data_IF_790374698446
#
_entry.id   IF_790374698446
#
_cell.length_a   1.000
_cell.length_b   1.000
_cell.length_c   1.000
_cell.angle_alpha   90.00
_cell.angle_beta   90.00
_cell.angle_gamma   90.00
#
_symmetry.space_group_name_H-M   'P 1'
#
loop_
_entity.id
_entity.type
_entity.pdbx_description
1 polymer ?
#
# COMPACT_ATOMS: atom_id res chain seq x y z
N UNK A 1 8.04 8.93 11.33
CA UNK A 1 8.96 9.96 11.81
C UNK A 1 9.93 8.89 12.95
N UNK A 2 9.08 8.77 14.00
CA UNK A 2 10.09 7.88 14.50
C UNK A 2 10.72 6.69 14.35
N UNK A 3 10.23 5.67 13.81
CA UNK A 3 11.07 4.54 13.39
C UNK A 3 12.36 5.24 11.90
N UNK A 4 11.66 6.04 10.91
CA UNK A 4 12.55 7.07 9.99
C UNK A 4 13.33 7.45 10.70
N UNK A 5 13.20 8.28 12.00
CA UNK A 5 14.00 9.14 12.59
C UNK A 5 14.95 8.07 13.75
N UNK A 6 14.48 6.96 13.97
CA UNK A 6 15.37 6.08 14.51
C UNK A 6 15.83 5.56 13.89
N UNK A 7 16.16 4.78 12.94
CA UNK A 7 17.00 4.56 11.74
C UNK A 7 17.95 5.32 11.35
N UNK A 8 17.30 7.17 10.98
CA UNK A 8 17.68 7.94 10.38
C UNK A 8 18.82 8.39 11.39
N UNK A 9 18.43 8.52 12.85
CA UNK A 9 19.21 8.72 13.88
C UNK A 9 20.29 7.63 14.17
N UNK A 10 20.02 6.54 14.16
CA UNK A 10 21.04 5.32 14.44
C UNK A 10 22.34 5.42 12.76
N UNK A 11 21.65 6.00 12.01
CA UNK A 11 23.05 6.20 10.67
C UNK A 11 23.44 7.33 10.94
N UNK A 12 22.48 8.74 11.68
CA UNK A 12 23.31 9.85 12.17
C UNK A 12 24.11 9.68 13.32
N UNK A 13 23.79 9.05 14.11
CA UNK A 13 24.65 8.52 15.76
C UNK A 13 25.76 8.12 14.94
N UNK A 14 26.12 7.57 14.52
CA UNK A 14 27.17 6.80 13.72
C UNK A 14 28.27 7.58 13.17
N UNK A 15 27.71 9.04 12.90
CA UNK A 15 28.34 9.62 12.19
C UNK A 15 28.01 11.17 12.56
N UNK A 16 27.74 11.80 14.08
CA UNK A 16 27.86 12.37 14.92
C UNK A 16 26.69 13.76 14.48
N UNK A 17 25.57 13.66 13.67
CA UNK A 17 24.80 14.54 13.47
C UNK A 17 23.47 14.68 13.46
N UNK A 18 22.54 15.07 14.57
CA UNK A 18 21.41 15.52 14.66
C UNK A 18 20.68 16.54 13.42
N UNK A 19 20.44 16.14 12.76
CA UNK A 19 19.65 17.69 11.21
C UNK A 19 18.28 16.95 11.99
N UNK A 20 17.00 18.01 11.97
CA UNK A 20 15.98 17.92 11.18
C UNK A 20 15.84 18.99 10.04
N UNK A 21 14.72 18.35 8.91
CA UNK A 21 14.25 18.77 7.90
C UNK A 21 13.33 19.62 8.42
N UNK A 22 13.20 20.93 8.20
CA UNK A 22 12.23 22.06 7.72
C UNK A 22 11.68 22.41 6.72
N UNK A 23 11.06 23.38 6.01
CA UNK A 23 10.46 23.62 5.08
C UNK A 23 11.51 24.53 4.14
N UNK A 24 12.18 25.62 5.69
CA UNK A 24 13.12 26.41 5.15
C UNK A 24 14.48 25.83 5.06
N UNK A 25 14.73 24.34 4.80
CA UNK A 25 16.39 23.93 5.43
C UNK A 25 16.49 22.64 6.29
N UNK A 26 18.52 22.68 6.59
CA UNK A 26 18.38 22.07 7.29
C UNK A 26 18.47 22.91 8.93
N UNK A 27 17.89 22.21 10.26
CA UNK A 27 18.15 22.71 11.23
C UNK A 27 19.39 21.74 11.97
N UNK A 28 20.09 21.61 12.60
CA UNK A 28 21.05 21.06 13.16
C UNK A 28 20.47 21.08 14.82
N UNK A 29 19.96 20.60 15.37
CA UNK A 29 18.88 19.91 16.71
C UNK A 29 19.95 19.86 17.89
N UNK A 30 21.67 19.63 17.31
CA UNK A 30 22.55 19.56 18.64
C UNK A 30 23.29 20.64 18.53
N UNK A 31 23.35 21.78 19.56
CA UNK A 31 24.29 23.09 19.58
C UNK A 31 26.17 23.12 19.59
N UNK A 32 25.79 21.57 19.69
CA UNK A 32 28.00 21.44 20.27
C UNK A 32 28.20 21.00 18.41
N UNK A 33 27.56 20.58 17.54
CA UNK A 33 27.92 20.30 16.13
C UNK A 33 27.67 21.27 15.13
N UNK A 34 28.94 21.68 14.41
CA UNK A 34 29.08 22.51 13.17
C UNK A 34 29.58 21.14 12.02
N UNK A 35 28.63 20.20 11.42
CA UNK A 35 28.40 19.37 10.42
C UNK A 35 27.87 20.17 9.06
N UNK A 36 29.27 19.94 7.87
CA UNK A 36 28.89 20.62 6.95
C UNK A 36 27.86 19.88 5.88
N UNK A 37 27.98 18.31 6.38
CA UNK A 37 27.15 17.42 5.87
C UNK A 37 25.94 16.92 6.40
N UNK A 38 25.15 16.50 5.39
CA UNK A 38 23.63 15.26 5.84
C UNK A 38 22.86 15.45 4.96
N UNK A 39 21.52 14.31 4.96
CA UNK A 39 20.74 13.64 4.22
C UNK A 39 19.22 14.90 4.26
N UNK A 40 19.34 14.80 3.25
CA UNK A 40 17.87 15.86 3.22
C UNK A 40 16.63 14.55 2.51
N UNK A 41 15.60 14.31 3.45
CA UNK A 41 14.74 13.28 2.97
C UNK A 41 13.47 14.11 1.93
N UNK A 42 12.75 13.10 1.91
CA UNK A 42 11.70 13.62 1.04
C UNK A 42 10.22 13.35 1.97
N UNK A 43 10.56 13.24 3.14
CA UNK A 43 9.68 13.40 4.26
C UNK A 43 9.12 14.93 4.76
N UNK A 44 7.79 15.09 4.43
CA UNK A 44 6.87 16.19 4.58
C UNK A 44 6.73 16.30 6.17
N UNK A 45 7.27 17.01 7.19
CA UNK A 45 7.20 17.14 8.58
C UNK A 45 5.88 17.12 8.98
N UNK A 46 5.26 17.98 8.86
CA UNK A 46 4.18 18.49 8.89
C UNK A 46 2.91 16.82 8.66
N UNK A 47 3.36 16.63 7.52
CA UNK A 47 2.32 15.65 6.55
C UNK A 47 2.33 13.92 7.59
N UNK A 48 3.80 13.90 8.07
CA UNK A 48 4.66 12.56 8.91
C UNK A 48 3.70 13.02 10.24
N UNK A 49 4.00 14.17 10.63
CA UNK A 49 3.45 14.38 12.11
C UNK A 49 1.94 14.37 12.39
N UNK A 50 0.95 14.74 10.78
CA UNK A 50 -0.42 14.17 11.21
C UNK A 50 -0.53 12.95 10.76
N UNK A 51 -0.03 12.30 10.04
CA UNK A 51 0.13 10.55 10.42
C UNK A 51 0.19 10.02 11.18
N UNK A 52 0.91 10.30 11.54
CA UNK A 52 1.80 9.84 13.34
C UNK A 52 0.43 10.06 14.44
N UNK A 53 -0.15 11.15 14.28
CA UNK A 53 -1.25 11.42 15.54
C UNK A 53 -2.39 11.32 15.17
N UNK A 54 -2.71 10.92 13.59
CA UNK A 54 -3.72 10.12 13.58
C UNK A 54 -3.45 8.72 13.48
N UNK A 55 -2.64 7.81 13.62
CA UNK A 55 -2.63 6.48 13.68
C UNK A 55 -2.37 6.07 15.11
N UNK A 56 -1.97 7.08 16.11
CA UNK A 56 -1.98 6.75 17.90
C UNK A 56 -3.44 7.20 17.91
N UNK A 57 -4.23 7.76 17.18
CA UNK A 57 -5.75 7.96 17.57
C UNK A 57 -6.51 7.13 16.92
N UNK A 58 -6.34 6.10 16.02
CA UNK A 58 -7.50 5.47 15.32
C UNK A 58 -6.78 3.82 14.74
N UNK A 59 -5.48 3.54 15.04
CA UNK A 59 -4.36 2.20 14.78
C UNK A 59 -3.60 1.99 15.60
N UNK A 60 -4.18 0.91 16.47
CA UNK A 60 -3.46 0.42 17.66
C UNK A 60 -2.13 -0.65 17.00
N UNK A 61 -2.28 -1.52 15.64
CA UNK A 61 -0.82 -2.07 15.18
C UNK A 61 -1.44 -1.23 13.30
N UNK A 62 -0.78 -1.20 12.62
CA UNK A 62 -0.69 -0.97 11.60
C UNK A 62 0.61 -0.13 10.73
N UNK A 63 0.35 0.55 9.43
CA UNK A 63 1.00 1.56 8.58
C UNK A 63 -0.16 2.40 7.90
N UNK A 64 0.75 3.83 7.81
CA UNK A 64 1.04 4.72 6.97
C UNK A 64 1.58 4.78 5.59
N UNK A 65 1.31 4.73 4.93
CA UNK A 65 2.29 5.74 3.62
C UNK A 65 1.82 6.36 2.12
N UNK A 66 2.82 7.70 2.92
CA UNK A 66 2.14 8.40 1.43
C UNK A 66 3.47 8.76 0.43
N UNK A 67 2.79 8.60 -0.53
CA UNK A 67 3.63 9.21 -1.81
C UNK A 67 3.57 10.17 -2.76
N UNK A 68 4.20 10.52 -3.25
CA UNK A 68 4.12 11.33 -4.76
C UNK A 68 4.12 10.39 -5.75
N UNK A 69 3.16 10.14 -6.39
CA UNK A 69 2.74 9.35 -7.43
C UNK A 69 4.10 10.04 -8.75
N UNK A 70 4.28 10.80 -8.81
CA UNK A 70 4.99 11.01 -10.32
C UNK A 70 6.36 11.18 -9.75
N UNK A 71 7.50 11.16 -8.54
CA UNK A 71 8.08 11.35 -8.52
C UNK A 71 8.76 10.02 -7.70
N UNK A 72 7.95 9.12 -7.25
CA UNK A 72 8.21 8.11 -5.88
C UNK A 72 8.71 8.62 -4.87
N UNK A 73 8.43 9.71 -4.66
CA UNK A 73 9.36 10.41 -3.21
C UNK A 73 7.93 9.93 -2.09
N UNK A 74 8.34 9.40 -0.86
CA UNK A 74 7.76 8.72 -0.06
C UNK A 74 7.65 10.73 1.01
N UNK A 75 6.63 10.60 0.79
CA UNK A 75 5.99 12.24 2.34
C UNK A 75 6.09 11.95 3.23
N UNK A 76 5.16 10.66 3.75
CA UNK A 76 5.39 10.23 5.07
C UNK A 76 5.24 8.48 5.19
N UNK A 77 5.95 7.99 6.52
CA UNK A 77 5.55 6.80 6.60
C UNK A 77 5.62 6.33 7.86
N UNK A 78 4.69 5.89 8.20
CA UNK A 78 4.54 6.04 10.12
C UNK A 78 3.92 3.98 10.19
N UNK A 79 4.58 3.65 11.55
CA UNK A 79 4.35 2.60 11.65
C UNK A 79 3.61 2.73 12.94
N UNK A 80 2.77 1.47 13.37
CA UNK A 80 2.41 1.37 14.69
C UNK A 80 2.37 0.37 15.36
N UNK A 81 2.25 -0.58 16.78
CA UNK A 81 2.50 1.00 17.78
C UNK A 81 3.87 1.66 17.10
N UNK A 82 4.25 3.17 17.86
CA UNK A 82 5.71 3.81 18.29
C UNK A 82 6.24 3.09 19.42
N UNK A 83 7.67 3.39 19.49
CA UNK A 83 8.29 3.01 20.56
C UNK A 83 8.95 4.55 20.82
N UNK A 84 9.78 4.03 21.90
CA UNK A 84 10.17 5.27 22.74
C UNK A 84 11.97 5.42 22.35
N UNK A 85 12.64 6.22 21.29
CA UNK A 85 13.94 5.39 20.93
C UNK A 85 14.73 5.70 22.14
N UNK A 86 14.67 6.74 23.02
CA UNK A 86 15.51 6.29 24.39
C UNK A 86 15.13 4.92 25.23
N UNK A 87 14.19 4.54 25.17
CA UNK A 87 13.89 3.30 25.98
C UNK A 87 13.89 2.11 25.17
N UNK A 88 14.77 1.79 24.08
CA UNK A 88 14.24 0.50 23.14
C UNK A 88 14.18 -0.44 23.85
N UNK A 89 15.07 -0.94 24.81
CA UNK A 89 14.84 -1.98 26.26
C UNK A 89 13.40 -2.64 26.12
N UNK A 90 13.20 -1.52 26.81
CA UNK A 90 11.69 -1.23 27.60
C UNK A 90 10.76 -2.40 26.15
N UNK A 91 10.94 -2.46 24.78
CA UNK A 91 10.16 -2.85 24.07
C UNK A 91 10.84 -4.13 23.52
N UNK A 92 11.75 -4.81 23.58
CA UNK A 92 12.61 -5.84 23.00
C UNK A 92 11.76 -7.01 23.42
N UNK A 93 10.94 -7.27 24.63
CA UNK A 93 10.11 -8.29 25.03
C UNK A 93 8.48 -8.06 24.80
N UNK A 94 8.18 -7.31 24.06
CA UNK A 94 7.07 -6.70 23.89
C UNK A 94 6.13 -7.52 23.21
N UNK A 95 4.71 -8.04 23.74
CA UNK A 95 3.69 -8.69 22.68
C UNK A 95 3.04 -7.62 21.77
N UNK A 96 3.63 -6.47 22.03
CA UNK A 96 3.03 -5.12 20.58
C UNK A 96 3.84 -5.13 19.40
N UNK A 97 5.30 -5.90 19.45
CA UNK A 97 6.01 -5.41 18.66
C UNK A 97 6.23 -4.40 18.09
N UNK A 98 6.39 -3.65 19.10
CA UNK A 98 6.70 -2.16 18.88
C UNK A 98 7.92 -1.76 17.84
N UNK A 99 8.78 -2.81 17.70
CA UNK A 99 10.16 -2.64 16.89
C UNK A 99 9.96 -3.15 15.89
N UNK A 100 9.04 -3.76 15.29
CA UNK A 100 8.23 -4.26 14.15
C UNK A 100 7.42 -2.70 13.09
N UNK A 101 9.11 -2.50 12.14
CA UNK A 101 8.42 -1.57 11.48
C UNK A 101 7.58 -2.17 9.72
N UNK A 102 6.05 -1.86 10.31
CA UNK A 102 5.08 -2.24 9.75
C UNK A 102 5.05 -1.96 8.33
N UNK A 103 5.67 -0.76 7.81
CA UNK A 103 5.84 -0.68 6.50
C UNK A 103 6.86 -1.30 5.84
N UNK A 104 7.87 -1.69 5.94
CA UNK A 104 9.22 -2.78 5.48
C UNK A 104 8.35 -4.47 5.55
N UNK A 105 7.61 -4.83 6.70
CA UNK A 105 6.97 -6.20 6.49
C UNK A 105 5.95 -6.65 5.53
N UNK A 106 5.94 -8.25 5.39
CA UNK A 106 5.07 -7.95 4.76
C UNK A 106 3.71 -8.89 5.21
N UNK A 107 2.38 -8.52 4.68
CA UNK A 107 0.94 -9.28 5.27
C UNK A 107 0.35 -9.48 4.08
N UNK A 108 -0.73 -10.60 4.47
CA UNK A 108 -1.88 -11.32 3.55
C UNK A 108 -2.67 -9.81 2.64
N UNK A 109 -2.34 -9.18 1.53
CA UNK A 109 -3.26 -7.84 1.06
C UNK A 109 -4.60 -8.21 1.19
N UNK A 110 -5.13 -9.70 0.84
CA UNK A 110 -6.49 -9.57 0.39
C UNK A 110 -7.06 -9.01 -0.61
N UNK A 111 -8.26 -8.37 -0.94
CA UNK A 111 -9.02 -7.58 -1.93
C UNK A 111 -7.99 -6.05 -2.91
N UNK A 112 -6.72 -5.78 -1.81
CA UNK A 112 -6.20 -4.69 -2.44
C UNK A 112 -5.45 -5.53 -3.89
N UNK A 113 -4.92 -6.88 -3.90
CA UNK A 113 -4.63 -7.63 -4.88
C UNK A 113 -5.39 -7.09 -6.20
N UNK A 114 -6.61 -7.25 -5.99
CA UNK A 114 -7.43 -7.34 -7.47
C UNK A 114 -6.95 -6.26 -8.29
N UNK A 115 -6.10 -5.16 -7.49
CA UNK A 115 -5.57 -4.26 -8.70
C UNK A 115 -4.57 -4.51 -8.98
N UNK A 116 -3.71 -5.44 -8.95
CA UNK A 116 -2.96 -6.71 -9.80
C UNK A 116 -3.78 -7.50 -10.92
N UNK A 117 -4.55 -8.21 -10.55
CA UNK A 117 -5.57 -9.33 -10.95
C UNK A 117 -6.57 -8.63 -11.98
N UNK A 118 -6.41 -7.24 -12.09
CA UNK A 118 -7.38 -6.57 -12.72
C UNK A 118 -7.00 -5.42 -13.70
N UNK A 119 -5.63 -5.36 -13.54
CA UNK A 119 -4.74 -4.91 -14.32
C UNK A 119 -4.32 -6.00 -15.84
N UNK A 120 -3.94 -7.29 -14.66
CA UNK A 120 -3.64 -8.58 -15.77
C UNK A 120 -4.56 -8.62 -16.45
N UNK A 121 -5.57 -8.71 -15.85
CA UNK A 121 -6.92 -8.85 -17.09
C UNK A 121 -6.80 -7.94 -18.45
N UNK A 122 -6.51 -6.85 -18.29
CA UNK A 122 -7.07 -5.82 -19.15
C UNK A 122 -5.61 -5.94 -19.77
N UNK A 123 -4.71 -6.00 -19.35
CA UNK A 123 -3.43 -5.74 -20.45
C UNK A 123 -3.66 -7.17 -21.21
N UNK A 124 -4.00 -8.60 -20.40
CA UNK A 124 -3.79 -9.67 -21.66
C UNK A 124 -4.93 -9.22 -22.57
N UNK A 125 -6.45 -9.09 -22.59
CA UNK A 125 -7.27 -8.50 -23.60
C UNK A 125 -7.94 -7.38 -22.75
N UNK A 126 -8.42 -6.38 -23.65
CA UNK A 126 -9.53 -5.51 -23.24
C UNK A 126 -10.82 -5.77 -23.13
N UNK A 127 -10.88 -7.09 -23.93
CA UNK A 127 -12.13 -7.85 -23.58
C UNK A 127 -12.84 -8.16 -21.94
N UNK A 128 -11.80 -8.23 -21.83
CA UNK A 128 -11.81 -8.59 -19.83
C UNK A 128 -12.44 -7.60 -19.16
N UNK A 129 -12.70 -6.36 -19.54
CA UNK A 129 -13.71 -5.30 -18.92
C UNK A 129 -15.06 -5.65 -18.96
N UNK A 130 -15.57 -6.16 -19.95
CA UNK A 130 -16.68 -6.95 -20.69
C UNK A 130 -17.28 -8.36 -19.76
N UNK A 131 -16.05 -8.69 -19.45
CA UNK A 131 -16.39 -10.21 -18.82
C UNK A 131 -17.49 -9.92 -17.84
N UNK A 132 -18.76 -10.74 -18.00
CA UNK A 132 -19.52 -11.16 -17.31
C UNK A 132 -19.57 -12.37 -16.45
N UNK A 133 -19.65 -12.27 -15.00
CA UNK A 133 -19.94 -13.49 -14.68
C UNK A 133 -20.79 -13.28 -13.34
N UNK A 134 -22.01 -14.11 -13.33
CA UNK A 134 -22.94 -14.26 -12.16
C UNK A 134 -22.31 -15.00 -10.66
N UNK A 135 -22.78 -14.30 -9.71
CA UNK A 135 -21.65 -14.74 -8.39
C UNK A 135 -23.04 -14.79 -7.75
N UNK A 136 -23.31 -16.25 -7.00
CA UNK A 136 -23.96 -16.50 -6.77
C UNK A 136 -23.92 -16.82 -5.21
N UNK A 137 -22.83 -16.43 -4.48
CA UNK A 137 -22.40 -16.11 -3.05
C UNK A 137 -21.40 -17.56 -2.93
N UNK A 138 -20.46 -18.24 -4.15
CA UNK A 138 -19.77 -19.13 -3.50
C UNK A 138 -19.24 -19.45 -5.34
N UNK A 139 -17.95 -20.15 -5.63
CA UNK A 139 -17.96 -21.14 -6.31
C UNK A 139 -16.99 -22.08 -6.26
N UNK A 140 -17.02 -23.23 -6.42
CA UNK A 140 -16.56 -24.40 -6.80
C UNK A 140 -14.96 -24.75 -7.74
N UNK A 141 -13.57 -24.58 -7.07
CA UNK A 141 -12.47 -24.73 -7.82
C UNK A 141 -11.88 -26.07 -7.12
N UNK A 142 -11.54 -27.08 -7.88
CA UNK A 142 -10.68 -28.58 -7.77
C UNK A 142 -10.78 -29.12 -6.06
N UNK A 143 -12.64 -29.08 -6.23
CA UNK A 143 -12.91 -29.77 -5.11
C UNK A 143 -13.15 -28.65 -3.82
N UNK A 144 -12.75 -27.75 -4.02
CA UNK A 144 -13.04 -26.95 -2.45
C UNK A 144 -13.80 -25.93 -3.04
N UNK A 145 -15.03 -25.25 -1.81
CA UNK A 145 -15.30 -24.27 -1.87
C UNK A 145 -15.08 -22.85 -1.28
N UNK A 146 -15.15 -21.65 -2.66
CA UNK A 146 -14.43 -20.39 -2.40
C UNK A 146 -15.78 -19.59 -1.96
N UNK A 147 -15.95 -18.32 -1.26
CA UNK A 147 -16.85 -18.06 -0.85
C UNK A 147 -16.72 -16.43 -0.86
N UNK A 148 -17.78 -16.24 -1.21
CA UNK A 148 -17.82 -14.63 -1.41
C UNK A 148 -18.33 -13.83 -0.28
N UNK A 149 -18.20 -12.79 0.50
CA UNK A 149 -18.32 -11.83 1.35
C UNK A 149 -20.05 -11.80 1.95
N UNK A 150 -20.93 -11.94 0.79
CA UNK A 150 -22.36 -11.51 0.44
C UNK A 150 -22.49 -12.81 -0.46
N UNK A 151 -23.34 -13.65 0.94
CA UNK A 151 -23.19 -14.87 0.86
C UNK A 151 -24.58 -15.24 -0.08
N UNK A 152 -25.13 -14.03 -0.23
CA UNK A 152 -26.27 -14.29 -0.99
C UNK A 152 -26.32 -14.12 -2.83
N UNK A 153 -24.76 -13.82 -2.79
CA UNK A 153 -24.04 -13.39 -4.27
C UNK A 153 -24.40 -11.90 -4.44
N UNK A 154 -23.93 -11.35 -5.62
CA UNK A 154 -23.65 -10.46 -5.70
C UNK A 154 -24.96 -10.09 -7.26
N UNK A 155 -25.52 -11.29 -7.73
CA UNK A 155 -26.05 -11.46 -9.25
C UNK A 155 -24.91 -10.95 -10.47
N UNK A 156 -25.45 -10.91 -11.30
CA UNK A 156 -24.83 -10.96 -12.72
C UNK A 156 -23.53 -9.40 -12.35
N UNK A 157 -22.32 -9.66 -12.77
CA UNK A 157 -21.48 -8.48 -12.38
C UNK A 157 -20.36 -8.15 -13.81
N UNK A 158 -20.06 -7.00 -13.99
CA UNK A 158 -18.65 -6.64 -14.82
C UNK A 158 -17.85 -6.92 -14.18
N UNK A 159 -16.35 -6.64 -14.96
CA UNK A 159 -14.94 -6.29 -13.89
C UNK A 159 -15.30 -4.90 -13.42
N UNK A 160 -15.74 -4.13 -13.44
CA UNK A 160 -16.54 -2.82 -12.71
C UNK A 160 -17.25 -3.02 -11.56
N UNK A 161 -18.30 -3.74 -11.75
CA UNK A 161 -18.82 -4.22 -10.58
C UNK A 161 -18.42 -4.61 -10.04
N UNK A 162 -17.59 -5.99 -10.18
CA UNK A 162 -16.95 -6.85 -9.56
C UNK A 162 -16.20 -6.35 -8.87
N UNK A 163 -14.78 -5.69 -9.37
CA UNK A 163 -14.26 -5.09 -8.11
C UNK A 163 -14.72 -3.62 -7.81
N UNK A 164 -15.70 -3.03 -7.47
CA UNK A 164 -16.53 -1.71 -6.54
C UNK A 164 -16.87 -2.86 -5.41
N UNK A 165 -17.85 -3.88 -5.63
CA UNK A 165 -18.17 -5.08 -4.81
C UNK A 165 -17.50 -5.63 -3.96
N UNK A 166 -16.11 -5.38 -4.43
CA UNK A 166 -15.06 -6.67 -4.27
C UNK A 166 -15.20 -8.28 -4.05
N UNK A 167 -15.83 -8.25 -5.21
CA UNK A 167 -16.86 -9.87 -5.32
C UNK A 167 -15.49 -10.85 -5.52
N UNK A 168 -15.31 -11.78 -4.19
CA UNK A 168 -14.68 -12.73 -4.54
C UNK A 168 -14.77 -13.78 -5.86
N UNK A 169 -15.58 -14.56 -5.59
CA UNK A 169 -16.21 -15.49 -6.66
C UNK A 169 -15.98 -15.00 -8.06
N UNK A 170 -16.12 -13.64 -8.49
CA UNK A 170 -16.06 -12.76 -9.65
C UNK A 170 -14.61 -13.54 -10.37
N UNK A 171 -13.67 -12.98 -9.19
CA UNK A 171 -11.62 -12.53 -9.29
C UNK A 171 -11.52 -13.92 -9.37
N UNK A 172 -12.32 -14.81 -8.94
CA UNK A 172 -11.58 -16.14 -8.89
C UNK A 172 -12.10 -16.85 -10.49
N UNK A 173 -13.07 -16.63 -11.20
CA UNK A 173 -13.66 -17.09 -11.74
C UNK A 173 -12.79 -16.15 -13.09
N UNK A 174 -12.40 -14.94 -13.35
CA UNK A 174 -11.51 -14.10 -14.15
C UNK A 174 -10.28 -14.75 -13.95
N UNK A 175 -9.82 -15.14 -12.64
CA UNK A 175 -8.05 -15.42 -12.65
C UNK A 175 -7.97 -16.75 -13.39
N UNK A 176 -8.93 -18.02 -13.09
CA UNK A 176 -9.00 -18.85 -14.18
C UNK A 176 -9.40 -18.89 -15.68
N UNK A 177 -9.58 -17.16 -15.68
CA UNK A 177 -9.93 -17.34 -17.28
C UNK A 177 -8.38 -16.45 -18.00
N UNK A 178 -7.71 -15.85 -16.93
CA UNK A 178 -6.58 -15.14 -17.59
C UNK A 178 -5.06 -15.85 -16.97
N UNK A 179 -5.41 -16.90 -16.18
CA UNK A 179 -3.84 -18.12 -15.52
C UNK A 179 -3.41 -16.91 -14.56
N UNK A 180 -2.26 -18.22 -13.66
CA UNK A 180 -1.55 -17.45 -12.96
C UNK A 180 -0.33 -16.67 -13.84
N UNK A 181 0.31 -17.43 -14.77
CA UNK A 181 1.46 -16.49 -15.35
C UNK A 181 1.04 -15.26 -15.57
N UNK A 182 0.00 -15.28 -16.16
CA UNK A 182 -0.35 -13.65 -16.59
C UNK A 182 -0.63 -12.66 -15.18
N UNK A 183 -0.74 -13.01 -14.39
CA UNK A 183 -1.33 -12.69 -12.50
C UNK A 183 0.15 -12.16 -12.32
N UNK A 184 0.94 -13.48 -12.18
CA UNK A 184 2.49 -13.36 -11.64
C UNK A 184 3.39 -12.16 -12.35
N UNK A 185 3.02 -12.48 -13.35
CA UNK A 185 3.84 -11.25 -14.54
C UNK A 185 3.58 -10.05 -14.30
N UNK A 186 2.22 -9.81 -14.00
CA UNK A 186 1.73 -8.69 -14.27
C UNK A 186 2.00 -8.01 -12.64
N UNK A 187 2.66 -9.03 -11.38
CA UNK A 187 2.91 -8.21 -10.31
C UNK A 187 3.96 -7.87 -10.27
N UNK A 188 4.76 -8.86 -10.79
CA UNK A 188 6.51 -8.78 -10.96
C UNK A 188 6.63 -7.17 -11.95
N UNK A 189 6.02 -7.07 -13.02
CA UNK A 189 6.32 -5.62 -13.62
C UNK A 189 5.67 -4.57 -12.75
N UNK A 190 4.68 -4.99 -12.16
CA UNK A 190 4.45 -4.09 -10.72
C UNK A 190 5.77 -3.52 -9.57
N UNK A 191 6.44 -4.49 -9.77
CA UNK A 191 7.47 -4.29 -8.40
C UNK A 191 7.18 -5.62 -7.58
N UNK A 192 6.53 -6.60 -7.39
CA UNK A 192 6.39 -7.35 -6.61
C UNK A 192 7.19 -8.51 -6.96
N UNK A 193 7.09 -8.94 -5.85
CA UNK A 193 8.60 -10.40 -5.74
C UNK A 193 9.98 -9.96 -5.57
N UNK A 194 10.31 -9.08 -5.19
CA UNK A 194 11.89 -8.37 -4.90
C UNK A 194 11.21 -7.49 -3.73
N UNK A 195 12.45 -7.52 -2.70
CA UNK A 195 12.36 -6.19 -1.57
C UNK A 195 12.37 -4.96 -2.25
N UNK A 196 11.23 -4.16 -2.21
CA UNK A 196 11.52 -2.42 -2.34
C UNK A 196 12.17 -2.14 -1.68
N UNK A 197 13.49 -0.74 -2.36
CA UNK A 197 14.04 -0.06 -1.60
C UNK A 197 13.61 0.80 -2.29
N UNK A 198 13.68 2.25 -0.78
CA UNK A 198 13.41 3.49 -1.12
C UNK A 198 14.41 4.22 -0.10
N UNK A 199 16.33 4.24 -0.57
CA UNK A 199 16.91 4.43 0.03
C UNK A 199 17.04 4.18 1.16
N UNK A 200 17.01 4.44 2.43
CA UNK A 200 16.79 3.75 4.00
C UNK A 200 15.92 3.43 4.06
N UNK A 201 14.75 2.72 3.45
CA UNK A 201 13.82 1.96 3.73
C UNK A 201 13.58 0.57 2.65
N UNK A 202 13.91 -0.50 3.50
CA UNK A 202 13.48 -1.72 2.56
C UNK A 202 12.64 -2.65 3.09
N UNK A 203 11.67 -2.82 2.29
CA UNK A 203 10.43 -4.07 2.16
C UNK A 203 11.34 -5.47 2.54
N UNK A 204 10.28 -6.31 3.10
CA UNK A 204 10.45 -7.54 2.82
C UNK A 204 10.17 -7.96 1.66
N UNK A 205 10.88 -8.96 0.70
CA UNK A 205 9.99 -9.39 -0.73
C UNK A 205 8.42 -9.80 -0.41
N UNK A 206 7.86 -9.41 -1.32
CA UNK A 206 6.45 -9.89 -1.31
C UNK A 206 6.54 -11.57 -1.77
N UNK A 207 5.72 -12.42 -1.50
CA UNK A 207 5.66 -13.71 -1.65
C UNK A 207 5.18 -13.96 -2.67
N UNK A 208 5.31 -14.20 -4.24
CA UNK A 208 4.83 -14.43 -4.71
C UNK A 208 4.47 -15.99 -5.68
N UNK A 209 3.51 -16.86 -6.20
CA UNK A 209 3.52 -18.50 -6.43
C UNK A 209 4.51 -18.29 -7.28
N UNK A 210 5.21 -19.10 -7.31
CA UNK A 210 5.70 -19.88 -9.21
C UNK A 210 4.67 -19.99 -10.22
N UNK A 211 5.41 -18.72 -11.28
CA UNK A 211 4.08 -18.68 -12.56
C UNK A 211 3.53 -19.80 -13.34
N UNK A 212 4.61 -20.70 -12.90
CA UNK A 212 4.23 -22.47 -13.61
C UNK A 212 3.84 -23.10 -12.48
N UNK A 213 2.97 -22.75 -11.45
CA UNK A 213 2.10 -23.84 -10.66
C UNK A 213 1.14 -24.11 -11.36
N UNK A 214 0.42 -24.60 -11.52
CA UNK A 214 -0.98 -25.42 -11.99
C UNK A 214 -1.68 -25.49 -10.99
N UNK A 215 -1.61 -25.45 -9.63
CA UNK A 215 -2.68 -26.08 -8.66
C UNK A 215 -3.80 -24.83 -8.77
N UNK A 216 -5.49 -25.04 -9.34
CA UNK A 216 -6.44 -24.42 -9.86
C UNK A 216 -6.70 -23.77 -7.82
N UNK A 217 -6.71 -24.79 -6.79
CA UNK A 217 -6.63 -23.59 -5.38
C UNK A 217 -6.18 -22.46 -5.12
N UNK A 218 -4.78 -23.03 -5.80
CA UNK A 218 -3.41 -21.38 -5.48
C UNK A 218 -3.87 -20.53 -6.09
N UNK A 219 -4.22 -20.48 -7.32
CA UNK A 219 -4.92 -19.75 -8.46
C UNK A 219 -6.10 -19.14 -7.87
N UNK A 220 -7.02 -19.54 -7.48
CA UNK A 220 -8.26 -19.63 -7.01
C UNK A 220 -8.15 -18.72 -5.52
N UNK A 221 -7.28 -18.79 -4.68
CA UNK A 221 -6.76 -17.62 -3.64
C UNK A 221 -6.21 -16.23 -3.77
N UNK A 222 -5.03 -16.82 -4.82
CA UNK A 222 -4.31 -15.47 -5.66
C UNK A 222 -5.27 -14.71 -6.00
N UNK A 223 -6.19 -15.32 -7.00
CA UNK A 223 -6.86 -14.15 -7.62
C UNK A 223 -7.99 -13.26 -6.90
N UNK A 224 -7.98 -13.22 -5.50
CA UNK A 224 -8.47 -12.47 -4.65
C UNK A 224 -7.45 -12.28 -3.46
N UNK A 225 -6.36 -12.58 -3.45
CA UNK A 225 -5.44 -11.80 -2.61
C UNK A 225 -5.30 -12.85 -1.21
N UNK A 226 -5.57 -14.21 -1.40
CA UNK A 226 -5.63 -14.79 -0.27
C UNK A 226 -4.56 -16.16 -0.77
N UNK A 227 -4.46 -17.20 0.21
CA UNK A 227 -3.21 -18.17 0.08
C UNK A 227 -1.77 -17.87 0.68
N UNK A 228 -1.06 -18.05 0.20
CA UNK A 228 0.54 -18.19 0.41
C UNK A 228 1.06 -16.54 -0.16
N UNK A 229 0.19 -15.60 -0.47
CA UNK A 229 0.37 -14.28 -1.30
C UNK A 229 0.73 -13.45 0.27
N UNK A 230 1.56 -12.41 0.03
CA UNK A 230 2.46 -11.71 1.02
C UNK A 230 2.50 -10.36 0.42
N UNK A 231 2.74 -9.22 0.99
CA UNK A 231 2.51 -8.00 0.30
C UNK A 231 3.16 -6.93 1.88
N UNK A 232 4.09 -5.77 1.12
CA UNK A 232 4.61 -5.23 2.39
C UNK A 232 3.39 -3.42 1.60
N UNK A 233 3.35 -2.92 2.45
CA UNK A 233 2.41 -1.43 2.15
C UNK A 233 3.86 -0.71 1.28
N UNK A 234 4.82 -0.60 1.15
CA UNK A 234 5.59 -0.40 0.09
C UNK A 234 5.31 -1.02 -1.25
N UNK A 235 5.02 -2.15 -0.99
CA UNK A 235 4.62 -3.14 -2.60
C UNK A 235 3.17 -2.45 -3.15
N UNK A 236 1.67 -2.02 -2.13
CA UNK A 236 1.13 -2.07 -2.25
C UNK A 236 0.89 -0.07 -2.76
N UNK A 237 2.08 0.96 -2.59
CA UNK A 237 2.11 1.89 -2.88
C UNK A 237 2.64 1.85 -4.42
N UNK A 238 3.72 0.60 -4.78
CA UNK A 238 3.88 0.61 -6.52
C UNK A 238 3.16 0.58 -7.33
N UNK A 239 2.29 -0.82 -6.68
CA UNK A 239 0.80 -1.48 -6.92
C UNK A 239 -0.11 0.11 -7.24
N UNK A 240 -0.30 0.53 -6.72
CA UNK A 240 -1.12 1.58 -6.46
C UNK A 240 -0.78 2.81 -7.61
N UNK A 241 0.44 2.98 -7.98
CA UNK A 241 1.37 4.33 -8.42
C UNK A 241 1.23 3.76 -9.89
N UNK A 242 1.85 2.51 -10.03
CA UNK A 242 1.00 1.95 -11.44
C UNK A 242 0.01 1.90 -11.95
N UNK A 243 -1.19 1.13 -11.22
CA UNK A 243 -3.01 1.46 -11.64
C UNK A 243 -2.93 3.00 -12.20
N UNK A 244 -2.28 4.04 -11.41
CA UNK A 244 -3.12 5.38 -11.38
C UNK A 244 -2.00 6.16 -12.55
N UNK A 245 -1.09 5.72 -13.03
CA UNK A 245 -0.07 6.43 -13.85
C UNK A 245 0.15 5.44 -15.74
N UNK A 246 0.05 3.93 -14.90
CA UNK A 246 0.83 2.99 -16.12
C UNK A 246 2.34 3.25 -15.70
N UNK A 247 3.08 4.03 -14.47
CA UNK A 247 4.38 3.78 -14.85
C UNK A 247 4.41 2.89 -13.16
N UNK A 248 5.95 2.40 -13.14
CA UNK A 248 6.53 1.87 -12.10
C UNK A 248 7.64 3.00 -11.54
N UNK A 249 7.55 3.85 -10.32
CA UNK A 249 8.59 4.51 -10.19
C UNK A 249 9.80 4.03 -9.24
N UNK A 250 10.27 4.46 -9.04
CA UNK A 250 11.96 4.34 -8.20
C UNK A 250 11.34 4.97 -6.86
N UNK A 251 10.74 4.09 -5.84
CA UNK A 251 10.84 5.31 -4.46
C UNK A 251 11.60 5.74 -4.15
N UNK A 252 11.81 6.20 -2.99
CA UNK A 252 13.31 7.12 -2.67
C UNK A 252 12.39 7.98 -1.30
N UNK A 253 13.46 7.68 -0.56
CA UNK A 253 13.14 8.50 0.78
C UNK A 253 14.30 9.33 1.12
N UNK A 254 15.19 9.35 0.25
CA UNK A 254 16.65 10.41 0.36
C UNK A 254 16.16 11.60 -0.93
N UNK A 255 16.19 12.88 -0.71
CA UNK A 255 15.92 13.98 -1.79
C UNK A 255 17.32 14.17 -1.90
N UNK A 256 18.53 13.97 -1.10
CA UNK A 256 19.61 14.36 -1.66
C UNK A 256 20.29 14.02 -0.40
N UNK A 257 22.14 14.29 -0.36
CA UNK A 257 23.19 14.92 0.10
C UNK A 257 23.67 15.99 0.73
N UNK A 258 23.42 16.38 1.14
CA UNK A 258 24.40 17.92 1.59
C UNK A 258 25.43 17.68 2.19
N UNK A 259 26.48 18.48 0.99
CA UNK A 259 27.68 18.44 1.61
C UNK A 259 28.77 19.80 1.33
N UNK A 260 28.77 19.95 2.06
CA UNK A 260 30.25 21.38 2.04
C UNK A 260 28.98 22.48 1.36
N UNK A 261 28.07 22.93 1.76
CA UNK A 261 27.12 23.44 0.79
C UNK A 261 26.44 23.57 -0.44
N UNK A 262 26.73 22.23 -1.24
CA UNK A 262 25.94 21.67 -1.88
C UNK A 262 25.41 20.36 -2.19
N UNK A 263 23.81 20.83 -2.19
CA UNK A 263 22.83 19.43 -2.56
C UNK A 263 23.08 18.86 -3.57
N UNK A 264 23.87 17.12 -3.65
CA UNK A 264 23.60 16.29 -4.36
C UNK A 264 22.13 15.37 -4.39
N UNK A 265 22.15 15.70 -5.53
CA UNK A 265 21.10 14.62 -5.78
C UNK A 265 20.97 13.08 -5.95
N UNK A 266 20.38 12.16 -5.75
CA UNK A 266 20.41 10.95 -6.10
C UNK A 266 20.33 10.96 -7.92
N UNK A 267 21.01 10.08 -8.34
CA UNK A 267 20.94 9.38 -9.64
C UNK A 267 19.23 8.88 -9.79
N UNK A 268 18.40 9.33 -10.34
CA UNK A 268 16.71 8.39 -10.02
C UNK A 268 16.92 7.99 -11.21
N UNK A 269 16.57 6.77 -11.53
CA UNK A 269 15.86 6.08 -12.82
C UNK A 269 14.71 6.76 -13.32
N UNK A 270 14.64 6.28 -14.51
CA UNK A 270 13.33 7.09 -15.11
C UNK A 270 12.07 5.89 -14.35
N UNK A 271 10.93 6.08 -14.70
CA UNK A 271 9.65 5.54 -13.69
C UNK A 271 9.72 4.48 -15.52
N UNK A 272 9.18 3.30 -15.01
CA UNK A 272 8.85 2.36 -16.38
C UNK A 272 7.40 1.96 -16.59
N UNK A 273 7.49 2.02 -17.78
CA UNK A 273 6.18 1.92 -18.13
C UNK A 273 5.10 0.43 -18.10
N UNK A 274 4.84 0.31 -17.28
CA UNK A 274 4.26 -0.96 -16.77
C UNK A 274 2.45 -1.25 -17.87
N UNK A 275 1.69 -0.28 -17.89
CA UNK A 275 0.35 -0.46 -18.00
C UNK A 275 -0.20 0.47 -19.32
N UNK A 276 -0.54 0.13 -19.89
CA UNK A 276 -1.09 0.92 -21.06
C UNK A 276 -2.00 1.90 -20.77
N UNK A 277 -2.07 2.72 -21.61
CA UNK A 277 -3.34 4.43 -21.16
C UNK A 277 -4.22 3.96 -21.10
N UNK A 278 -4.46 2.91 -21.87
CA UNK A 278 -6.46 2.22 -21.85
C UNK A 278 -6.47 1.54 -20.61
N UNK A 279 -6.04 0.44 -19.96
CA UNK A 279 -5.50 -0.16 -18.74
C UNK A 279 -6.01 0.85 -17.79
N UNK A 280 -4.95 1.84 -17.78
CA UNK A 280 -4.72 2.65 -17.01
C UNK A 280 -6.37 3.88 -16.40
N UNK A 281 -6.64 3.79 -17.75
CA UNK A 281 -8.38 4.25 -17.81
C UNK A 281 -9.22 3.55 -17.24
N UNK A 282 -9.28 2.62 -17.77
CA UNK A 282 -10.28 1.47 -17.08
C UNK A 282 -10.20 1.45 -15.52
N UNK A 283 -8.53 1.25 -14.95
CA UNK A 283 -8.54 1.30 -13.75
C UNK A 283 -8.72 2.55 -12.69
N UNK A 284 -8.62 3.58 -13.37
CA UNK A 284 -9.49 5.00 -12.27
C UNK A 284 -10.99 4.59 -12.34
N UNK A 285 -11.56 4.45 -13.61
CA UNK A 285 -12.69 3.82 -13.72
C UNK A 285 -12.88 3.05 -12.79
N UNK A 286 -12.66 1.99 -12.65
CA UNK A 286 -12.84 1.16 -11.69
C UNK A 286 -12.33 1.68 -9.79
N UNK A 287 -11.20 1.96 -9.73
CA UNK A 287 -11.01 2.76 -8.34
C UNK A 287 -12.06 3.72 -7.83
N UNK A 288 -12.36 4.60 -9.41
CA UNK A 288 -13.88 5.52 -9.03
C UNK A 288 -14.55 5.08 -8.08
N UNK A 289 -15.38 3.85 -8.93
CA UNK A 289 -16.31 3.36 -8.53
C UNK A 289 -16.63 2.58 -6.91
N UNK A 290 -15.27 1.89 -6.76
CA UNK A 290 -15.08 1.21 -5.56
C UNK A 290 -15.59 2.38 -4.60
N UNK A 291 -15.24 3.57 -4.91
CA UNK A 291 -15.08 4.70 -3.67
C UNK A 291 -16.67 5.57 -3.99
N UNK A 292 -17.25 5.64 -4.80
CA UNK A 292 -18.94 5.84 -5.22
C UNK A 292 -20.10 5.14 -4.59
N UNK A 293 -19.66 4.01 -4.97
CA UNK A 293 -20.75 2.97 -4.79
C UNK A 293 -20.78 1.63 -4.46
N UNK A 294 -19.18 1.79 -4.09
CA UNK A 294 -18.86 0.02 -3.45
C UNK A 294 -18.08 0.11 -2.29
N UNK A 295 -17.42 -1.00 -1.89
CA UNK A 295 -17.08 -1.47 -0.26
C UNK A 295 -15.98 -0.16 0.10
N UNK A 296 -15.66 0.97 -0.93
CA UNK A 296 -14.44 1.85 -0.69
C UNK A 296 -15.51 3.31 -0.34
N UNK A 297 -16.92 3.14 0.13
CA UNK A 297 -17.37 4.49 0.28
C UNK A 297 -17.13 5.43 1.33
N UNK A 298 -16.21 5.19 2.54
CA UNK A 298 -15.32 5.50 3.69
C UNK A 298 -14.63 6.47 2.74
N UNK A 299 -13.87 6.37 1.94
CA UNK A 299 -12.87 7.07 1.06
C UNK A 299 -13.21 8.39 0.57
N UNK A 300 -15.32 8.44 0.28
CA UNK A 300 -15.39 9.02 -0.69
C UNK A 300 -15.21 10.81 0.00
N UNK A 301 -14.85 11.20 -1.34
CA UNK A 301 -14.63 13.07 -1.11
C UNK A 301 -15.35 13.25 -2.21
N UNK A 302 -16.23 14.82 -1.65
CA UNK A 302 -17.03 15.18 -2.65
C UNK A 302 -16.30 16.13 -3.64
N UNK A 303 -15.37 17.11 -2.59
CA UNK A 303 -14.57 18.09 -3.68
C UNK A 303 -13.64 17.88 -4.43
N UNK A 304 -13.12 16.28 -4.99
CA UNK A 304 -12.23 16.37 -5.57
C UNK A 304 -12.29 14.54 -5.93
N UNK A 305 -11.93 14.29 -6.71
CA UNK A 305 -12.34 12.97 -7.14
C UNK A 305 -11.22 11.90 -6.63
N UNK A 306 -11.22 11.11 -6.31
CA UNK A 306 -10.62 9.78 -5.43
C UNK A 306 -10.85 8.63 -5.87
N UNK A 307 -9.70 7.38 -5.91
CA UNK A 307 -10.18 6.23 -6.21
C UNK A 307 -9.58 5.03 -5.38
N UNK A 308 -9.44 3.85 -5.26
CA UNK A 308 -8.81 3.06 -4.83
C UNK A 308 -9.39 1.54 -4.14
N UNK A 309 -9.20 0.93 -3.44
CA UNK A 309 -9.64 -0.53 -2.86
C UNK A 309 -9.57 -0.67 -1.95
N UNK A 310 -10.26 -1.60 -0.95
CA UNK A 310 -10.39 -1.74 0.13
C UNK A 310 -9.93 -3.40 0.71
N UNK A 311 -9.78 -4.15 1.30
CA UNK A 311 -9.64 -5.39 2.04
C UNK A 311 -10.12 -5.54 3.38
N UNK A 312 -10.40 -6.80 3.43
CA UNK A 312 -10.25 -7.48 4.78
C UNK A 312 -9.56 -9.35 4.51
N UNK A 313 -8.35 -9.12 5.11
CA UNK A 313 -7.75 -10.03 4.71
C UNK A 313 -7.69 -11.22 5.81
N UNK A 314 -7.66 -12.38 5.61
CA UNK A 314 -7.89 -13.34 6.56
C UNK A 314 -6.67 -13.96 6.43
N UNK A 315 -5.83 -13.94 7.79
CA UNK A 315 -4.49 -14.85 8.09
C UNK A 315 -4.56 -15.91 8.54
N UNK A 316 -5.61 -16.52 8.68
CA UNK A 316 -5.66 -17.97 9.16
C UNK A 316 -5.08 -18.31 10.65
N UNK A 317 -4.73 -17.10 11.20
CA UNK A 317 -4.30 -17.05 12.69
C UNK A 317 -5.31 -16.56 13.44
N UNK A 318 -5.32 -17.22 15.19
CA UNK A 318 -6.51 -16.18 15.92
C UNK A 318 -6.38 -15.87 17.06
N UNK A 319 -6.60 -14.73 17.81
CA UNK A 319 -6.35 -14.33 19.15
C UNK A 319 -6.92 -15.80 20.25
N UNK A 320 -6.54 -14.95 21.19
CA UNK A 320 -6.56 -16.05 22.43
C UNK A 320 -7.95 -15.97 22.66
N UNK A 321 -8.99 -15.01 22.29
CA UNK A 321 -10.30 -15.16 22.43
C UNK A 321 -11.20 -16.16 21.48
N UNK A 322 -10.31 -16.78 19.98
CA UNK A 322 -11.07 -17.83 19.33
C UNK A 322 -11.36 -16.88 18.10
N UNK A 323 -10.95 -15.43 18.37
CA UNK A 323 -11.44 -14.68 17.24
C UNK A 323 -10.44 -14.92 16.03
N UNK A 324 -10.58 -14.55 14.84
CA UNK A 324 -10.05 -14.47 13.36
C UNK A 324 -9.05 -12.93 13.05
N UNK A 325 -7.81 -13.60 13.22
CA UNK A 325 -6.91 -12.11 13.03
C UNK A 325 -6.98 -11.58 11.43
N UNK A 326 -7.60 -10.38 11.44
CA UNK A 326 -7.99 -10.36 9.92
C UNK A 326 -6.93 -9.15 9.62
N UNK A 327 -6.39 -8.57 8.61
CA UNK A 327 -5.60 -7.26 7.85
C UNK A 327 -6.21 -6.32 7.38
N UNK A 328 -7.11 -5.24 7.59
CA UNK A 328 -7.48 -4.50 6.61
C UNK A 328 -6.36 -3.50 5.95
N UNK A 329 -7.19 -3.34 4.67
CA UNK A 329 -6.48 -2.24 3.76
C UNK A 329 -7.31 -1.45 3.29
N UNK A 330 -6.79 -0.22 2.86
CA UNK A 330 -7.52 0.59 1.84
C UNK A 330 -5.52 1.21 1.20
N UNK A 331 -5.67 0.84 -0.15
CA UNK A 331 -4.90 1.79 -1.30
C UNK A 331 -5.63 2.51 -2.26
N UNK A 332 -5.06 4.01 -2.14
CA UNK A 332 -5.78 4.74 -3.13
C UNK A 332 -5.02 5.53 -3.54
N UNK A 333 -5.42 6.62 -4.71
CA UNK A 333 -4.99 7.67 -5.34
C UNK A 333 -5.94 9.05 -5.03
N UNK A 334 -5.00 10.43 -4.94
CA UNK A 334 -5.61 11.66 -4.91
C UNK A 334 -4.80 12.64 -5.22
N UNK A 335 -5.44 13.65 -6.55
CA UNK A 335 -6.36 13.20 -7.28
C UNK A 335 -6.25 12.38 -8.07
N UNK A 336 -7.62 11.60 -8.61
CA UNK A 336 -7.63 10.76 -9.59
C UNK A 336 -7.44 10.95 -10.82
N UNK A 337 -7.93 11.85 -11.07
CA UNK A 337 -7.58 12.47 -12.80
C UNK A 337 -6.43 12.59 -13.16
N UNK A 338 -5.84 14.05 -12.56
CA UNK A 338 -4.28 14.29 -12.44
C UNK A 338 -3.57 13.68 -10.80
N UNK A 339 -3.21 12.57 -10.63
CA UNK A 339 -2.53 11.56 -9.47
C UNK A 339 -1.22 12.27 -9.05
N UNK A 340 -1.30 12.68 -8.03
CA UNK A 340 -0.24 13.31 -7.07
C UNK A 340 0.08 12.55 -5.80
N UNK A 341 -0.96 12.00 -5.13
CA UNK A 341 -0.52 11.45 -3.78
C UNK A 341 -1.38 9.89 -3.84
N UNK A 342 -0.29 8.88 -3.49
CA UNK A 342 -1.10 7.44 -3.27
C UNK A 342 -0.56 7.30 -2.02
N UNK A 343 -1.69 6.65 -1.50
CA UNK A 343 -1.46 6.51 -0.01
C UNK A 343 -1.80 5.49 0.50
N UNK A 344 -1.33 4.43 1.20
CA UNK A 344 -1.73 2.88 1.78
C UNK A 344 -1.76 2.96 3.07
N UNK A 345 -3.15 2.22 3.51
CA UNK A 345 -3.39 2.19 4.95
C UNK A 345 -3.46 0.72 5.45
N UNK A 346 -2.11 0.42 5.91
CA UNK A 346 -2.61 -0.73 6.41
C UNK A 346 -3.09 -1.16 8.12
N UNK A 347 -3.99 -1.68 8.32
CA UNK A 347 -4.39 -1.85 9.63
C UNK A 347 -4.16 -3.63 10.20
N UNK A 348 -3.31 -4.30 10.76
CA UNK A 348 -2.86 -5.03 11.21
C UNK A 348 -3.77 -5.59 12.61
N UNK A 349 -4.05 -7.11 11.87
CA UNK A 349 -5.17 -6.95 12.94
C UNK A 349 -4.73 -7.59 14.57
N UNK A 350 -3.25 -7.78 14.74
CA UNK A 350 -2.83 -7.75 16.10
C UNK A 350 -3.25 -6.67 16.96
N UNK A 351 -4.04 -5.80 16.24
CA UNK A 351 -4.54 -4.26 17.07
C UNK A 351 -6.10 -4.10 16.58
N UNK A 352 -6.58 -3.38 17.42
CA UNK A 352 -8.15 -2.84 16.97
C UNK A 352 -7.56 -1.38 16.38
N UNK A 353 -8.83 -1.10 15.52
CA UNK A 353 -8.77 0.19 14.54
C UNK A 353 -10.02 0.75 14.99
N UNK A 354 -10.13 1.59 15.36
CA UNK A 354 -11.10 2.77 15.55
C UNK A 354 -12.28 3.09 14.55
N UNK A 355 -12.05 3.35 13.27
CA UNK A 355 -12.21 3.83 12.12
C UNK A 355 -11.80 3.14 10.81
N UNK A 356 -12.04 2.50 9.52
CA UNK A 356 -12.00 2.06 9.01
C UNK A 356 -10.28 2.48 7.82
N UNK A 357 -9.61 1.81 7.23
CA UNK A 357 -8.60 2.44 6.59
C UNK A 357 -9.38 3.48 5.13
N UNK A 358 -10.47 3.06 4.66
CA UNK A 358 -11.10 4.32 4.09
C UNK A 358 -11.15 5.61 4.25
N UNK A 359 -11.57 6.03 5.48
CA UNK A 359 -11.76 6.97 6.75
C UNK A 359 -10.46 7.54 6.50
N UNK A 360 -9.23 6.43 6.89
CA UNK A 360 -8.35 7.11 7.39
C UNK A 360 -7.61 7.73 5.92
N UNK A 361 -7.41 7.24 5.22
CA UNK A 361 -7.08 7.70 3.80
C UNK A 361 -8.06 8.61 3.27
N UNK A 362 -9.40 9.29 4.01
CA UNK A 362 -10.09 10.09 3.68
C UNK A 362 -9.52 11.58 4.73
N UNK A 363 -9.28 11.01 5.86
CA UNK A 363 -8.46 12.03 6.76
C UNK A 363 -7.91 12.58 6.04
N UNK A 364 -6.68 11.77 5.80
CA UNK A 364 -4.97 12.23 5.00
C UNK A 364 -5.35 13.44 3.83
N UNK A 365 -6.29 12.93 2.95
CA UNK A 365 -6.32 13.58 1.41
C UNK A 365 -7.17 14.98 2.21
N UNK A 366 -8.04 14.98 3.24
CA UNK A 366 -8.23 16.07 3.57
C UNK A 366 -7.24 17.18 4.15
N UNK A 367 -6.40 16.54 4.60
CA UNK A 367 -4.95 17.42 5.09
C UNK A 367 -4.36 18.20 3.67
N UNK A 368 -4.28 17.08 3.03
CA UNK A 368 -3.57 17.11 2.04
C UNK A 368 -4.63 18.13 0.61
N UNK A 369 -5.77 18.31 0.97
CA UNK A 369 -6.28 19.69 0.08
C UNK A 369 -6.06 20.68 0.87
N UNK A 370 -6.29 20.77 2.06
CA UNK A 370 -6.22 22.10 2.83
C UNK A 370 -4.38 22.66 2.84
N UNK A 371 -3.64 21.86 2.43
CA UNK A 371 -2.40 22.63 2.51
C UNK A 371 -2.23 23.33 0.84
N UNK A 372 -2.75 23.00 0.03
CA UNK A 372 -2.88 23.40 -1.06
C UNK A 372 -1.47 22.81 -1.95
N UNK A 373 -0.98 22.05 -1.73
CA UNK A 373 0.44 21.64 -2.62
C UNK A 373 0.23 21.48 -4.02
#
# INVERSE_FOLDING_TARGET
LSELSGNVSAVYQANAVNAVMTDGGFTVCDKGYTTRDGVVLTIDKELQEFCDNLGKEYIDCGAVVVCDVKTGEILACSSFPEYDQKRVGDYLNSDRAELVNRVEKTFTPGSVFKLVVAAAALEQSKDNFDFEYTCTGSIEVGGETFRCHKKSGHGAQTLSDAFANSCNTYFVALGRKIGMEQIVKTARNMGLGQPVFADILSSDAANLPDNTDSDEKLLANISFGQGTLLVSPLDMINVTNVCATGFLPTLSAVKGIYSGQMLKQPQKNEPVRVLSDETVAKMKTMMRKCVTDGTGNGAFIKSVPNGGQTATAQTGQRLSDGSEILHRWFCGVYPLEDPKYSVCVLCDGNGRTRISPAEIFKIVNKFLINRKF
#
